data_IF_625093706375
#
_entry.id   IF_625093706375
#
_cell.length_a   1.000
_cell.length_b   1.000
_cell.length_c   1.000
_cell.angle_alpha   90.00
_cell.angle_beta   90.00
_cell.angle_gamma   90.00
#
_symmetry.space_group_name_H-M   'P 1'
#
loop_
_entity.id
_entity.type
_entity.pdbx_description
1 polymer ?
#
# COMPACT_ATOMS: atom_id res chain seq x y z
N UNK A 1 -19.78 -16.90 -9.01
CA UNK A 1 -19.38 -15.88 -8.32
C UNK A 1 -18.14 -15.45 -7.93
N UNK A 2 -17.86 -14.00 -8.23
CA UNK A 2 -16.62 -13.46 -8.69
C UNK A 2 -15.44 -13.75 -7.14
N UNK A 3 -14.29 -13.74 -7.19
CA UNK A 3 -13.38 -14.09 -6.14
C UNK A 3 -13.25 -12.15 -5.84
N UNK A 4 -12.91 -11.43 -4.48
CA UNK A 4 -12.48 -10.42 -4.27
C UNK A 4 -11.64 -10.45 -3.54
N UNK A 5 -10.64 -9.31 -3.53
CA UNK A 5 -9.48 -9.04 -2.67
C UNK A 5 -9.00 -7.85 -1.69
N UNK A 6 -9.32 -7.01 -0.89
CA UNK A 6 -9.01 -6.05 -0.31
C UNK A 6 -6.96 -5.96 -0.28
N UNK A 7 -7.30 -4.54 -1.02
CA UNK A 7 -5.98 -4.21 -1.69
C UNK A 7 -5.77 -2.95 -0.58
N UNK A 8 -4.85 -2.48 0.11
CA UNK A 8 -4.44 -1.50 1.10
C UNK A 8 -3.21 -1.16 1.17
N UNK A 9 -2.94 0.21 1.05
CA UNK A 9 -1.15 0.89 1.33
C UNK A 9 -1.13 0.84 2.75
N UNK A 10 -1.73 0.77 3.70
CA UNK A 10 -1.54 0.66 4.97
C UNK A 10 -0.34 -0.52 5.49
N UNK A 11 0.47 -0.08 5.47
CA UNK A 11 1.32 -1.62 6.14
C UNK A 11 1.72 -1.28 7.56
N UNK A 12 1.20 -0.62 8.28
CA UNK A 12 1.02 -0.64 9.82
C UNK A 12 0.50 -1.41 10.81
N UNK A 13 -0.43 -2.04 10.18
CA UNK A 13 -1.40 -3.41 10.71
C UNK A 13 -1.10 -4.65 9.56
N UNK A 14 -1.02 -6.03 10.66
CA UNK A 14 -1.01 -7.35 9.78
C UNK A 14 -2.45 -7.57 9.07
N UNK A 15 -2.44 -9.06 8.55
CA UNK A 15 -3.87 -8.92 7.44
C UNK A 15 -4.58 -9.68 8.52
N UNK A 16 -3.91 -10.25 9.73
CA UNK A 16 -5.07 -10.87 10.98
C UNK A 16 -5.94 -9.32 11.73
N UNK A 17 -5.26 -8.27 11.35
CA UNK A 17 -5.79 -7.39 12.08
C UNK A 17 -6.69 -6.67 11.44
N UNK A 18 -6.90 -7.01 9.79
CA UNK A 18 -7.89 -6.45 8.54
C UNK A 18 -8.92 -7.81 8.81
N UNK A 19 -8.80 -8.50 8.49
CA UNK A 19 -9.52 -9.68 9.00
C UNK A 19 -10.70 -9.68 10.08
N UNK A 20 -9.81 -9.42 11.10
CA UNK A 20 -11.10 -8.98 12.46
C UNK A 20 -11.82 -8.02 12.15
N UNK A 21 -10.96 -6.70 11.80
CA UNK A 21 -11.59 -5.96 11.31
C UNK A 21 -12.92 -5.82 10.77
N UNK A 22 -12.84 -6.51 9.47
CA UNK A 22 -14.33 -6.80 8.75
C UNK A 22 -14.98 -7.75 9.07
N UNK A 23 -14.51 -8.73 10.05
CA UNK A 23 -15.42 -9.53 10.18
C UNK A 23 -16.45 -9.02 11.54
N UNK A 24 -15.98 -8.38 12.08
CA UNK A 24 -16.88 -7.07 13.05
C UNK A 24 -17.87 -6.50 12.40
N UNK A 25 -17.92 -6.21 10.94
CA UNK A 25 -18.48 -5.79 10.29
C UNK A 25 -19.55 -6.34 9.66
N UNK A 26 -19.34 -8.01 9.72
CA UNK A 26 -20.28 -8.64 9.18
C UNK A 26 -20.05 -8.86 7.92
N UNK A 27 -18.46 -8.92 7.66
CA UNK A 27 -17.98 -9.16 6.13
C UNK A 27 -17.35 -10.90 6.93
N UNK A 28 -17.73 -11.53 5.84
CA UNK A 28 -16.82 -13.35 5.82
C UNK A 28 -15.61 -12.63 4.79
N UNK A 29 -14.43 -12.72 5.88
CA UNK A 29 -13.35 -12.93 4.37
C UNK A 29 -11.81 -13.42 5.57
N UNK A 30 -11.13 -14.22 4.68
CA UNK A 30 -10.32 -14.80 5.35
C UNK A 30 -8.42 -14.38 5.01
N UNK A 31 -7.60 -14.70 5.32
CA UNK A 31 -6.32 -14.01 5.04
C UNK A 31 -6.14 -14.21 3.64
N UNK A 32 -6.75 -14.63 2.66
CA UNK A 32 -6.27 -15.02 1.51
C UNK A 32 -7.08 -13.61 0.42
N UNK A 33 -8.34 -13.23 1.39
CA UNK A 33 -9.11 -11.94 0.77
C UNK A 33 -8.21 -10.74 1.05
N UNK A 34 -7.04 -10.62 1.67
CA UNK A 34 -6.04 -9.51 1.58
C UNK A 34 -4.94 -9.19 1.03
N UNK A 35 -4.57 -8.16 0.75
CA UNK A 35 -3.61 -7.66 0.05
C UNK A 35 -2.70 -6.44 0.34
N UNK A 36 -1.41 -6.37 1.57
CA UNK A 36 -1.41 -5.09 1.92
C UNK A 36 -0.03 -4.51 1.64
N UNK A 37 0.54 -3.33 1.02
CA UNK A 37 1.62 -2.60 0.88
C UNK A 37 2.58 -3.31 1.39
N UNK A 38 3.06 -4.16 2.68
CA UNK A 38 3.86 -4.90 3.44
C UNK A 38 4.16 -6.15 2.85
N UNK A 39 3.12 -7.09 2.24
CA UNK A 39 2.92 -8.15 1.36
C UNK A 39 3.71 -8.01 0.11
N UNK A 40 3.56 -7.06 -0.78
CA UNK A 40 4.02 -6.54 -1.87
C UNK A 40 5.25 -6.08 -1.53
N UNK A 41 5.69 -5.01 -0.58
CA UNK A 41 7.25 -4.54 -0.19
C UNK A 41 7.61 -6.30 0.21
N UNK A 42 7.15 -6.97 0.93
CA UNK A 42 8.48 -8.11 1.12
C UNK A 42 8.95 -8.43 -0.73
N UNK A 43 7.45 -9.02 -1.26
CA UNK A 43 7.44 -10.14 -2.41
C UNK A 43 8.41 -9.25 -3.31
N UNK A 44 8.88 -7.60 -3.17
CA UNK A 44 9.39 -7.08 -4.53
C UNK A 44 10.62 -6.99 -4.12
N UNK A 45 11.38 -6.79 -2.55
CA UNK A 45 12.32 -7.00 -2.01
C UNK A 45 13.20 -8.56 -2.52
N UNK A 46 12.21 -9.21 -1.75
CA UNK A 46 12.96 -11.20 -2.29
C UNK A 46 13.25 -11.03 -3.96
N UNK A 47 12.46 -10.69 -4.55
CA UNK A 47 12.25 -10.87 -6.07
C UNK A 47 13.53 -9.35 -6.49
N UNK A 48 14.00 -8.44 -6.07
CA UNK A 48 14.63 -7.49 -6.69
C UNK A 48 16.28 -7.16 -5.94
N UNK A 49 16.13 -7.63 -4.75
CA UNK A 49 17.19 -7.82 -3.73
C UNK A 49 17.40 -8.83 -2.60
N UNK A 50 17.38 -10.12 -3.48
CA UNK A 50 17.92 -11.16 -2.76
C UNK A 50 18.88 -11.17 -1.46
N UNK A 51 18.51 -11.74 -0.61
CA UNK A 51 19.66 -12.00 0.22
C UNK A 51 20.34 -10.36 0.89
N UNK A 52 19.43 -9.30 0.79
CA UNK A 52 20.20 -7.85 1.30
C UNK A 52 19.75 -7.69 2.53
N UNK A 53 20.35 -7.24 3.44
CA UNK A 53 20.32 -6.92 4.81
C UNK A 53 19.12 -5.49 4.37
N UNK A 54 18.22 -5.33 5.48
CA UNK A 54 17.28 -4.56 4.75
C UNK A 54 17.11 -3.50 6.71
N UNK A 55 17.67 -2.62 6.01
CA UNK A 55 17.10 -1.64 7.20
C UNK A 55 15.66 -0.82 7.15
N UNK A 56 14.69 -1.04 8.25
CA UNK A 56 13.02 -1.21 8.56
C UNK A 56 13.23 0.41 9.51
N UNK A 57 12.52 0.98 9.01
CA UNK A 57 11.96 2.53 9.70
C UNK A 57 10.18 1.97 9.61
N UNK A 58 9.75 0.76 10.68
CA UNK A 58 8.30 0.91 10.44
C UNK A 58 7.88 0.36 12.18
N UNK A 59 6.75 0.20 12.21
CA UNK A 59 5.82 -0.73 12.99
C UNK A 59 6.86 -2.45 12.95
N UNK A 60 5.80 -2.72 14.48
CA UNK A 60 6.81 -4.02 14.97
C UNK A 60 5.88 -5.33 13.73
N UNK A 61 5.02 -4.89 13.14
CA UNK A 61 4.52 -5.33 12.63
C UNK A 61 4.83 -5.63 11.44
N UNK A 62 5.22 -4.66 10.69
CA UNK A 62 5.85 -4.38 9.64
C UNK A 62 6.94 -4.88 9.20
N UNK A 63 8.27 -5.31 10.10
CA UNK A 63 9.29 -5.98 10.61
C UNK A 63 9.10 -7.19 10.84
N UNK A 64 7.86 -7.62 11.68
CA UNK A 64 7.89 -9.48 11.74
C UNK A 64 7.32 -9.84 10.34
N UNK A 65 6.26 -8.98 9.42
CA UNK A 65 5.99 -9.75 8.18
C UNK A 65 6.82 -9.36 7.27
N UNK A 66 8.01 -9.15 7.16
CA UNK A 66 9.51 -9.02 6.72
C UNK A 66 10.43 -9.79 6.92
N UNK A 67 10.40 -10.30 8.17
CA UNK A 67 11.08 -11.29 8.74
C UNK A 67 10.19 -12.89 8.17
N UNK A 68 8.92 -12.81 8.39
CA UNK A 68 8.60 -14.20 7.93
C UNK A 68 8.43 -14.36 6.78
N UNK A 69 8.42 -13.58 5.71
CA UNK A 69 8.65 -13.35 4.43
C UNK A 69 10.10 -14.09 3.86
N UNK A 70 11.01 -14.34 4.84
CA UNK A 70 12.55 -15.02 4.67
C UNK A 70 13.79 -13.28 4.67
N UNK A 71 12.80 -12.59 4.69
CA UNK A 71 14.04 -11.28 4.58
C UNK A 71 14.79 -10.78 5.99
N UNK A 72 16.16 -10.55 5.90
CA UNK A 72 17.11 -10.36 7.08
C UNK A 72 16.75 -8.70 7.47
N UNK A 73 16.18 -8.53 8.18
CA UNK A 73 15.77 -7.22 8.87
C UNK A 73 16.50 -6.73 10.42
N UNK A 74 17.15 -5.17 10.06
CA UNK A 74 17.91 -4.52 11.31
C UNK A 74 16.59 -3.57 11.23
N UNK A 75 16.70 -3.22 12.87
CA UNK A 75 15.82 -2.05 12.97
C UNK A 75 17.04 -0.81 13.87
N UNK A 76 18.45 -1.34 13.93
CA UNK A 76 19.02 -0.72 14.27
C UNK A 76 20.43 0.28 13.48
N UNK A 77 20.60 1.11 13.01
CA UNK A 77 22.21 1.67 12.23
C UNK A 77 22.72 0.07 12.39
N UNK A 78 23.03 -0.70 11.15
CA UNK A 78 23.93 -1.21 10.93
C UNK A 78 24.54 -1.38 9.59
N UNK A 79 25.93 -1.73 9.58
CA UNK A 79 26.91 -1.28 7.85
C UNK A 79 26.77 -2.65 6.99
N UNK A 80 26.01 -3.59 7.20
CA UNK A 80 25.58 -4.72 6.18
C UNK A 80 24.82 -4.40 5.56
N UNK A 81 23.57 -3.21 6.27
CA UNK A 81 22.19 -3.00 4.83
C UNK A 81 22.75 -2.28 4.02
N UNK A 82 21.69 -2.89 2.77
CA UNK A 82 22.38 -2.12 1.81
C UNK A 82 20.61 -1.79 1.36
N UNK A 83 19.61 -1.77 1.75
CA UNK A 83 18.46 -1.59 1.28
C UNK A 83 17.40 -0.78 2.67
N UNK A 84 17.30 0.68 2.20
CA UNK A 84 16.63 1.53 3.92
C UNK A 84 15.19 1.50 3.19
N UNK A 85 14.12 0.45 3.97
CA UNK A 85 12.81 0.95 3.83
C UNK A 85 11.85 1.78 5.19
N UNK A 86 11.12 2.01 4.41
CA UNK A 86 10.55 2.92 5.45
C UNK A 86 8.96 2.72 5.16
N UNK A 87 7.79 2.34 6.11
CA UNK A 87 6.69 2.36 6.37
C UNK A 87 6.06 3.15 7.15
N UNK A 88 4.44 3.26 7.02
CA UNK A 88 3.70 3.79 7.82
C UNK A 88 4.08 3.31 9.17
N UNK A 89 4.35 4.34 9.62
CA UNK A 89 5.34 4.03 11.39
C UNK A 89 4.61 4.50 12.49
N UNK A 90 3.24 4.13 13.16
CA UNK A 90 2.79 4.53 13.91
C UNK A 90 3.44 4.39 15.81
N UNK A 91 4.66 3.92 15.40
CA UNK A 91 5.68 3.56 16.46
C UNK A 91 6.69 4.09 16.23
N UNK A 92 6.72 5.39 15.56
CA UNK A 92 7.90 6.42 15.25
C UNK A 92 8.29 6.85 16.48
N UNK A 93 9.60 6.93 16.66
CA UNK A 93 10.88 7.77 17.68
C UNK A 93 11.86 8.64 16.93
N UNK A 94 12.32 9.53 17.60
CA UNK A 94 13.15 10.44 17.44
C UNK A 94 14.61 9.59 17.10
N UNK A 95 14.51 8.20 17.63
CA UNK A 95 16.01 7.35 17.39
C UNK A 95 15.60 6.64 16.14
N UNK A 96 14.75 6.55 15.81
CA UNK A 96 14.25 6.38 14.41
C UNK A 96 14.55 6.89 13.00
N UNK A 97 14.39 8.02 13.41
CA UNK A 97 14.49 9.29 12.36
C UNK A 97 15.73 9.40 12.36
N UNK A 98 16.75 9.38 13.22
CA UNK A 98 17.69 9.83 13.54
C UNK A 98 19.04 8.85 12.91
N UNK A 99 18.67 7.40 12.91
CA UNK A 99 19.29 5.93 12.82
C UNK A 99 18.64 5.85 10.70
N UNK A 100 17.75 6.70 10.74
CA UNK A 100 17.05 6.27 9.16
C UNK A 100 17.68 7.53 8.02
N UNK A 101 18.06 8.58 8.73
CA UNK A 101 18.96 9.47 8.25
C UNK A 101 20.24 9.06 8.13
N UNK A 102 20.94 8.84 9.39
CA UNK A 102 22.08 8.25 9.40
C UNK A 102 21.99 6.99 7.97
N UNK A 103 21.63 5.80 8.39
CA UNK A 103 21.58 4.85 6.94
C UNK A 103 21.24 6.00 5.73
N UNK A 104 20.34 6.56 5.56
CA UNK A 104 20.26 7.36 4.18
C UNK A 104 21.24 8.23 3.54
N UNK A 105 22.09 8.59 4.55
CA UNK A 105 23.24 8.94 4.18
C UNK A 105 24.72 8.32 3.64
N UNK A 106 24.48 7.18 3.49
CA UNK A 106 25.17 5.88 2.71
C UNK A 106 24.37 5.75 1.56
N UNK A 107 25.30 5.03 0.57
CA UNK A 107 24.92 4.02 -0.64
C UNK A 107 23.72 3.06 -0.45
N UNK A 108 22.50 3.39 -0.50
CA UNK A 108 22.16 2.55 -0.18
C UNK A 108 20.74 2.65 -1.14
N UNK A 109 20.28 1.43 -1.30
CA UNK A 109 18.55 1.51 -1.98
C UNK A 109 17.54 2.06 -0.67
N UNK A 110 16.64 2.91 -1.79
CA UNK A 110 15.93 3.42 -0.33
C UNK A 110 14.05 3.15 -1.22
N UNK A 111 13.45 2.59 -0.24
CA UNK A 111 12.50 1.71 -0.97
C UNK A 111 11.04 2.64 0.45
N UNK A 112 9.87 2.94 -0.01
CA UNK A 112 8.44 3.44 0.51
C UNK A 112 7.89 2.30 0.65
N UNK A 113 6.78 1.66 1.74
CA UNK A 113 5.58 0.97 1.07
C UNK A 113 4.57 1.51 0.77
N UNK A 114 4.42 3.29 1.23
CA UNK A 114 3.11 3.71 0.25
C UNK A 114 3.55 5.37 0.25
N UNK A 115 2.69 5.84 -0.88
CA UNK A 115 2.85 7.59 -0.97
C UNK A 115 2.16 8.61 -0.14
N UNK A 116 1.29 7.47 0.42
CA UNK A 116 -0.01 8.30 1.06
C UNK A 116 0.42 9.44 2.12
N UNK A 117 0.27 10.61 2.18
CA UNK A 117 0.32 11.81 3.42
C UNK A 117 0.10 11.66 4.21
N UNK A 118 -1.68 11.13 4.14
CA UNK A 118 -2.33 11.39 5.68
C UNK A 118 -2.70 9.91 5.72
N UNK A 119 -3.34 9.41 6.89
CA UNK A 119 -3.85 8.35 7.61
C UNK A 119 -5.13 8.95 8.18
N UNK A 120 -6.69 8.62 7.73
CA UNK A 120 -7.79 9.19 8.30
C UNK A 120 -7.85 8.05 9.79
N UNK A 121 -8.06 9.14 11.08
CA UNK A 121 -8.47 8.23 12.10
C UNK A 121 -9.41 8.85 13.10
N UNK A 122 -10.44 8.95 14.12
CA UNK A 122 -11.43 9.20 14.52
C UNK A 122 -11.84 10.93 14.82
N UNK A 123 -10.73 10.93 15.36
CA UNK A 123 -10.30 12.72 15.20
C UNK A 123 -9.83 13.73 14.39
N UNK A 124 -9.12 13.19 12.72
CA UNK A 124 -9.48 13.65 11.70
C UNK A 124 -7.87 13.13 10.77
N UNK A 125 -7.03 13.56 10.94
CA UNK A 125 -6.02 13.01 10.13
C UNK A 125 -4.39 12.81 10.79
N UNK A 126 -3.47 11.91 11.06
CA UNK A 126 -1.80 11.51 11.32
C UNK A 126 -1.33 11.83 9.78
N UNK A 127 0.10 11.90 10.18
CA UNK A 127 0.82 11.35 9.51
C UNK A 127 1.52 9.87 8.99
N UNK A 128 1.28 10.19 7.41
CA UNK A 128 1.58 8.28 7.01
C UNK A 128 2.41 8.39 6.30
N UNK A 129 3.12 7.43 5.71
CA UNK A 129 4.39 7.10 5.24
C UNK A 129 4.90 8.18 4.05
N UNK A 130 4.04 8.74 2.99
CA UNK A 130 4.72 9.86 2.51
C UNK A 130 5.26 11.21 2.90
N UNK A 131 4.48 11.26 4.33
CA UNK A 131 4.78 12.72 4.69
C UNK A 131 5.87 12.20 5.40
N UNK A 132 6.35 10.66 6.20
CA UNK A 132 7.83 10.58 6.74
C UNK A 132 8.43 10.32 5.51
N UNK A 133 8.67 10.39 4.31
CA UNK A 133 9.09 10.45 2.79
C UNK A 133 9.52 12.11 3.04
N UNK A 134 8.75 13.20 2.63
CA UNK A 134 9.13 14.46 2.79
C UNK A 134 10.10 14.56 4.22
N UNK A 135 9.58 13.97 5.12
CA UNK A 135 10.45 14.64 6.03
C UNK A 135 12.30 13.90 6.03
N UNK A 136 12.44 12.95 5.87
CA UNK A 136 13.75 12.48 5.50
C UNK A 136 13.97 13.37 4.12
N UNK A 137 13.09 13.27 2.77
CA UNK A 137 14.32 14.15 2.11
C UNK A 137 14.32 15.30 2.11
N UNK A 138 13.24 16.26 2.89
CA UNK A 138 14.24 17.53 3.57
C UNK A 138 15.43 17.33 4.24
N UNK A 139 15.67 16.56 5.24
CA UNK A 139 17.05 16.39 5.86
C UNK A 139 18.19 15.38 5.10
N UNK A 140 17.59 14.85 4.34
CA UNK A 140 18.53 13.46 3.86
C UNK A 140 19.13 14.43 2.00
N UNK A 141 18.11 14.44 0.74
CA UNK A 141 18.10 14.86 -0.49
C UNK A 141 17.79 13.31 -0.68
N UNK A 142 17.34 12.36 -0.47
CA UNK A 142 16.47 11.24 -0.52
C UNK A 142 15.03 11.31 -0.66
N UNK A 143 14.96 10.62 -2.08
CA UNK A 143 13.44 10.20 -2.41
C UNK A 143 13.21 8.58 -2.63
N UNK A 144 12.39 7.76 -1.86
CA UNK A 144 12.04 6.56 -1.89
C UNK A 144 11.53 6.28 -3.35
N UNK A 145 11.70 4.55 -3.59
CA UNK A 145 10.64 4.23 -4.57
C UNK A 145 9.54 3.99 -4.07
N UNK A 146 8.17 3.70 -4.31
CA UNK A 146 7.30 3.89 -3.92
C UNK A 146 6.81 2.76 -4.13
N UNK A 147 5.90 1.39 -3.10
CA UNK A 147 6.01 0.12 -3.52
C UNK A 147 4.35 0.12 -4.20
N UNK A 148 3.52 1.15 -2.65
CA UNK A 148 1.79 0.64 -2.92
C UNK A 148 1.21 1.61 -3.87
N UNK A 149 -0.50 1.41 -3.94
CA UNK A 149 -0.90 2.15 -4.80
C UNK A 149 -0.20 3.43 -4.86
N UNK A 150 0.26 4.35 -6.20
CA UNK A 150 -0.37 3.88 -7.40
C UNK A 150 0.18 3.32 -8.05
N UNK A 151 1.12 2.45 -7.89
CA UNK A 151 2.03 1.64 -8.45
C UNK A 151 1.29 0.25 -8.66
N UNK A 152 1.45 -0.05 -9.71
CA UNK A 152 0.91 -1.25 -10.62
C UNK A 152 1.25 -2.65 -9.88
N UNK A 153 2.56 -2.61 -8.55
CA UNK A 153 3.18 -3.71 -8.29
C UNK A 153 1.91 -4.52 -7.34
N UNK A 154 1.43 -3.85 -6.52
CA UNK A 154 0.49 -4.85 -5.95
C UNK A 154 -1.19 -5.29 -6.40
N UNK A 155 -1.50 -5.03 -7.50
CA UNK A 155 -2.29 -5.43 -8.42
C UNK A 155 -1.90 -6.38 -9.57
N UNK A 156 -0.87 -6.26 -9.92
CA UNK A 156 0.31 -7.66 -10.75
C UNK A 156 0.56 -8.38 -9.95
N UNK A 157 0.75 -8.22 -8.35
CA UNK A 157 1.27 -9.48 -7.13
C UNK A 157 -0.16 -10.31 -7.00
N UNK A 158 -1.35 -9.41 -7.28
CA UNK A 158 -2.36 -10.48 -6.86
C UNK A 158 -3.27 -11.04 -8.29
N UNK A 159 -2.52 -9.92 -9.09
CA UNK A 159 -3.21 -10.99 -10.71
C UNK A 159 -2.49 -12.37 -10.38
N UNK A 160 -1.02 -12.28 -10.28
CA UNK A 160 -0.15 -13.17 -10.85
C UNK A 160 -0.56 -14.54 -9.86
N UNK A 161 -0.83 -14.23 -8.29
CA UNK A 161 -1.24 -15.00 -7.52
C UNK A 161 -2.06 -15.70 -7.59
N UNK A 162 -3.21 -15.23 -8.52
CA UNK A 162 -4.75 -15.63 -8.67
C UNK A 162 -4.65 -16.38 -9.68
N UNK A 163 -3.90 -16.30 -11.03
CA UNK A 163 -3.62 -17.11 -12.31
C UNK A 163 -4.78 -16.00 -13.23
N UNK A 164 -4.76 -14.93 -12.39
CA UNK A 164 -6.16 -13.90 -13.76
C UNK A 164 -5.14 -13.32 -14.29
N UNK A 165 -5.40 -12.71 -15.78
CA UNK A 165 -5.08 -11.64 -16.46
C UNK A 165 -5.85 -10.11 -15.89
N UNK A 166 -5.28 -9.19 -16.68
CA UNK A 166 -5.41 -8.07 -16.62
C UNK A 166 -7.60 -7.66 -16.74
N UNK A 167 -7.23 -7.91 -18.05
CA UNK A 167 -9.12 -8.22 -18.66
C UNK A 167 -10.13 -8.91 -17.83
N UNK A 168 -9.98 -9.96 -16.69
CA UNK A 168 -10.69 -10.76 -15.67
C UNK A 168 -10.77 -9.94 -14.65
N UNK A 169 -10.31 -9.04 -14.36
CA UNK A 169 -10.39 -8.08 -13.33
C UNK A 169 -10.87 -7.01 -13.07
N UNK A 170 -11.44 -5.97 -12.12
CA UNK A 170 -11.57 -5.12 -11.94
C UNK A 170 -11.35 -4.08 -10.82
N UNK A 171 -10.72 -3.29 -10.55
CA UNK A 171 -10.23 -2.08 -9.34
C UNK A 171 -11.42 -1.44 -9.21
N UNK A 172 -12.27 -1.44 -8.10
CA UNK A 172 -13.49 -0.33 -6.87
C UNK A 172 -12.72 0.03 -6.06
N UNK A 173 -12.59 1.72 -6.35
CA UNK A 173 -11.85 2.49 -5.33
C UNK A 173 -12.62 3.56 -4.98
N UNK A 174 -12.50 4.61 -3.63
CA UNK A 174 -13.04 6.05 -4.33
C UNK A 174 -11.55 6.87 -4.47
N UNK A 175 -10.32 6.88 -4.20
CA UNK A 175 -9.49 7.31 -4.29
C UNK A 175 -8.55 7.46 -6.19
N UNK A 176 -8.68 8.72 -6.66
CA UNK A 176 -8.70 8.60 -8.52
C UNK A 176 -6.42 8.46 -8.43
N UNK A 177 -6.18 9.45 -7.37
CA UNK A 177 -4.29 9.44 -7.34
C UNK A 177 -4.15 8.07 -6.55
N UNK A 178 -4.74 7.09 -6.02
CA UNK A 178 -4.53 5.68 -6.20
C UNK A 178 -4.71 4.84 -6.48
N UNK A 179 -6.04 4.46 -6.12
CA UNK A 179 -7.35 3.40 -6.58
C UNK A 179 -6.91 3.12 -8.42
N UNK A 180 -7.62 4.24 -8.46
CA UNK A 180 -8.25 4.49 -10.06
C UNK A 180 -6.67 4.20 -10.69
N UNK A 181 -5.62 5.01 -10.59
CA UNK A 181 -4.22 5.51 -11.16
C UNK A 181 -3.74 4.09 -10.96
N UNK A 182 -3.43 3.17 -9.89
CA UNK A 182 -3.07 1.91 -10.34
C UNK A 182 -3.95 0.90 -10.66
N UNK A 183 -4.57 0.68 -11.11
CA UNK A 183 -5.80 -0.07 -12.12
C UNK A 183 -5.49 0.27 -13.59
N UNK A 184 -5.62 1.46 -13.60
CA UNK A 184 -4.98 2.37 -15.52
C UNK A 184 -3.82 1.55 -15.80
N UNK A 185 -2.53 2.07 -14.47
CA UNK A 185 -1.16 1.72 -14.52
C UNK A 185 -1.29 0.41 -15.20
N UNK A 186 -1.64 -0.44 -14.40
CA UNK A 186 -2.31 -2.33 -14.83
C UNK A 186 -2.59 -2.48 -15.46
N UNK A 187 -3.47 -2.00 -16.29
CA UNK A 187 -4.04 -2.03 -17.47
C UNK A 187 -5.59 -3.12 -16.96
N UNK A 188 -5.78 -2.29 -15.91
CA UNK A 188 -7.27 -3.24 -14.97
C UNK A 188 -7.78 -2.22 -15.41
N UNK A 189 -9.42 -2.96 -15.71
CA UNK A 189 -10.55 -1.92 -15.77
C UNK A 189 -10.90 -1.45 -14.11
N UNK A 190 -11.41 -0.17 -14.28
CA UNK A 190 -11.74 0.61 -12.48
C UNK A 190 -13.06 1.48 -12.46
N UNK A 191 -13.45 1.31 -11.32
CA UNK A 191 -14.55 1.45 -10.89
C UNK A 191 -14.13 2.65 -9.91
N UNK A 192 -15.02 3.97 -9.99
CA UNK A 192 -14.47 5.01 -8.89
C UNK A 192 -15.89 4.86 -7.92
N UNK A 193 -16.48 4.80 -6.83
CA UNK A 193 -17.23 5.17 -6.20
C UNK A 193 -17.42 6.34 -5.63
N UNK A 194 -18.43 6.73 -5.52
CA UNK A 194 -18.79 8.54 -5.06
C UNK A 194 -19.15 8.66 -3.42
N UNK A 195 -19.09 7.50 -3.01
CA UNK A 195 -19.48 7.54 -1.65
C UNK A 195 -18.21 7.51 -0.22
N UNK A 196 -16.83 7.67 -0.92
CA UNK A 196 -15.26 8.05 -0.74
C UNK A 196 -15.19 9.15 -0.85
N UNK A 197 -13.93 9.33 -1.39
CA UNK A 197 -12.86 10.73 -1.58
C UNK A 197 -13.02 11.03 -2.57
N UNK A 198 -13.20 10.63 -3.98
CA UNK A 198 -13.32 11.12 -4.98
C UNK A 198 -14.88 12.05 -5.33
N UNK A 199 -14.75 13.10 -6.05
CA UNK A 199 -16.27 13.65 -6.98
C UNK A 199 -16.27 13.91 -8.30
N UNK A 200 -17.37 13.87 -8.18
CA UNK A 200 -17.62 14.06 -9.52
C UNK A 200 -16.76 14.81 -10.64
N UNK A 201 -16.30 16.60 -10.02
CA UNK A 201 -15.58 17.31 -10.52
C UNK A 201 -13.75 16.89 -10.27
N UNK A 202 -13.70 16.27 -9.23
CA UNK A 202 -12.20 15.53 -9.86
C UNK A 202 -11.93 14.84 -10.78
N UNK A 203 -12.85 13.93 -11.07
CA UNK A 203 -12.97 12.87 -12.14
C UNK A 203 -13.04 13.78 -13.48
N UNK A 204 -13.36 15.18 -13.12
CA UNK A 204 -14.40 15.70 -14.67
C UNK A 204 -12.51 16.51 -15.01
N UNK A 205 -11.70 17.33 -14.25
CA UNK A 205 -10.82 18.04 -14.15
C UNK A 205 -9.76 16.90 -13.94
N UNK A 206 -9.80 15.90 -13.69
CA UNK A 206 -8.08 15.03 -13.11
C UNK A 206 -8.00 14.27 -14.54
N UNK A 207 -6.59 14.32 -14.67
CA UNK A 207 -5.79 13.36 -15.96
C UNK A 207 -6.17 11.88 -15.61
N UNK A 208 -6.71 11.14 -14.50
CA UNK A 208 -6.92 9.89 -14.25
C UNK A 208 -8.37 9.67 -14.25
N UNK A 209 -9.02 8.67 -15.39
CA UNK A 209 -10.21 8.85 -15.34
C UNK A 209 -10.43 7.38 -15.25
N UNK A 210 -11.21 7.03 -14.62
CA UNK A 210 -12.10 5.92 -14.37
C UNK A 210 -12.90 5.03 -16.05
N UNK A 211 -12.72 3.65 -15.71
CA UNK A 211 -13.59 2.90 -16.73
C UNK A 211 -14.76 3.24 -16.15
N UNK A 212 -15.63 3.30 -15.01
CA UNK A 212 -17.11 3.21 -14.86
C UNK A 212 -17.19 4.05 -13.58
N UNK A 213 -17.88 5.13 -13.42
CA UNK A 213 -18.24 5.57 -11.86
C UNK A 213 -20.32 5.68 -11.60
N UNK A 214 -19.71 4.93 -10.10
CA UNK A 214 -21.17 4.45 -9.55
C UNK A 214 -21.49 5.45 -8.19
N UNK A 215 -22.27 5.74 -7.59
CA UNK A 215 -22.58 6.42 -6.28
C UNK A 215 -21.73 5.82 -5.74
N UNK A 216 -22.19 4.52 -5.40
CA UNK A 216 -21.67 3.61 -4.44
C UNK A 216 -21.65 2.47 -4.50
N UNK A 217 -21.11 1.23 -3.54
CA UNK A 217 -20.96 -0.33 -3.66
C UNK A 217 -22.30 -1.03 -4.28
N UNK A 218 -23.06 -0.40 -3.33
CA UNK A 218 -24.61 -0.47 -3.26
C UNK A 218 -25.04 -0.75 -4.69
N UNK A 219 -24.85 0.26 -5.49
CA UNK A 219 -25.75 0.64 -6.64
C UNK A 219 -25.09 -0.45 -7.73
N UNK A 220 -23.99 -0.67 -7.57
CA UNK A 220 -22.88 -1.81 -8.64
C UNK A 220 -23.41 -3.35 -8.09
N UNK A 221 -23.80 -3.34 -6.57
CA UNK A 221 -24.61 -4.93 -6.21
C UNK A 221 -26.12 -5.11 -6.93
N UNK A 222 -26.72 -3.86 -7.12
CA UNK A 222 -28.07 -4.04 -7.03
C UNK A 222 -28.37 -3.79 -8.41
N UNK A 223 -27.15 -3.54 -9.67
CA UNK A 223 -27.68 -3.48 -10.91
C UNK A 223 -27.08 -4.54 -11.18
N UNK A 224 -26.65 -5.36 -10.21
CA UNK A 224 -26.02 -7.19 -10.93
C UNK A 224 -27.10 -7.82 -10.33
N UNK A 225 -27.96 -7.85 -9.32
CA UNK A 225 -28.65 -8.49 -9.17
C UNK A 225 -30.11 -8.36 -9.95
N UNK A 226 -30.45 -7.42 -10.78
CA UNK A 226 -31.65 -6.99 -11.38
C UNK A 226 -30.82 -7.69 -13.12
N UNK A 227 -29.76 -7.85 -13.24
CA UNK A 227 -29.81 -8.20 -14.39
C UNK A 227 -29.54 -10.01 -14.60
#
# INVERSE_FOLDING_TARGET
GGQYIFITNNSSKSVNDYVEKVTKMGIRAGYENFYTSSQATAMYINENYPDQVVYCMGTRSLVNELREAGISVVTEVDDRASVVLIGFDTENTSEKIRNTCIMLGRNVVYLATNPDFVCPVSFGYIPDCGSMSIMLKNATGKEPFFIGKPEPIMVNCVLKKLGMKAEDAVIIGDRLYTDIKTGVKAGVDTICVLSGEATTQDIEEGDVKPTYVFDSVKEIYEGLTEA
#
